data_IF_787260638870
#
_entry.id   IF_787260638870
#
_cell.length_a   1.000
_cell.length_b   1.000
_cell.length_c   1.000
_cell.angle_alpha   90.00
_cell.angle_beta   90.00
_cell.angle_gamma   90.00
#
_symmetry.space_group_name_H-M   'P 1'
#
loop_
_entity.id
_entity.type
_entity.pdbx_description
1 polymer ?
#
# COMPACT_ATOMS: atom_id res chain seq x y z
N UNK A 1 -13.64 9.90 -14.50
CA UNK A 1 -13.14 10.33 -12.78
C UNK A 1 -11.94 10.52 -12.34
N UNK A 2 -11.32 11.35 -11.41
CA UNK A 2 -10.19 11.71 -11.13
C UNK A 2 -9.87 10.63 -10.56
N UNK A 3 -9.20 9.72 -10.51
CA UNK A 3 -8.67 8.97 -9.53
C UNK A 3 -6.77 9.58 -8.91
N UNK A 4 -7.58 9.39 -7.56
CA UNK A 4 -6.34 10.23 -6.89
C UNK A 4 -5.42 9.07 -5.81
N UNK A 5 -3.96 9.06 -6.15
CA UNK A 5 -2.98 8.32 -5.38
C UNK A 5 -2.54 8.66 -4.07
N UNK A 6 -2.64 7.81 -3.22
CA UNK A 6 -2.37 8.10 -1.26
C UNK A 6 -1.53 6.76 -0.92
N UNK A 7 -0.59 7.17 -0.31
CA UNK A 7 -0.14 6.20 0.77
C UNK A 7 -0.44 6.77 2.35
N UNK A 8 -0.19 5.71 3.07
CA UNK A 8 -0.60 5.66 3.84
C UNK A 8 0.61 4.64 5.08
N UNK A 9 0.55 4.59 6.12
CA UNK A 9 1.63 4.21 7.50
C UNK A 9 1.30 3.58 8.13
N UNK A 10 1.86 1.96 8.88
CA UNK A 10 1.36 1.07 9.39
C UNK A 10 2.60 0.49 10.63
N UNK A 11 2.99 0.64 11.65
CA UNK A 11 4.04 -0.01 11.79
C UNK A 11 3.77 -2.01 11.68
N UNK A 12 4.87 -2.79 11.35
CA UNK A 12 5.18 -4.07 11.65
C UNK A 12 4.96 -4.91 13.71
N UNK A 13 4.46 -4.88 14.11
CA UNK A 13 4.19 -5.79 15.16
C UNK A 13 4.59 -6.81 15.60
N UNK A 14 5.45 -7.57 16.91
CA UNK A 14 5.32 -7.92 16.97
C UNK A 14 6.09 -9.76 16.41
N UNK A 15 4.95 -10.91 16.52
CA UNK A 15 5.52 -12.04 15.97
C UNK A 15 4.58 -12.02 14.67
N UNK A 16 3.66 -11.54 14.57
CA UNK A 16 3.02 -11.47 12.96
C UNK A 16 3.21 -10.64 11.96
N UNK A 17 4.79 -11.06 11.87
CA UNK A 17 5.72 -10.48 10.82
C UNK A 17 4.79 -11.10 9.23
N UNK A 18 3.65 -12.15 9.21
CA UNK A 18 3.59 -12.64 8.05
C UNK A 18 2.06 -11.92 7.90
N UNK A 19 1.94 -10.89 8.85
CA UNK A 19 0.52 -9.98 8.62
C UNK A 19 0.76 -8.54 9.10
N UNK A 20 0.36 -7.47 8.11
CA UNK A 20 0.34 -6.61 7.99
C UNK A 20 -0.63 -5.46 7.92
N UNK A 21 -0.72 -4.60 8.59
CA UNK A 21 -2.16 -3.34 8.62
C UNK A 21 -2.02 -2.74 7.34
N UNK A 22 -2.48 -2.72 6.59
CA UNK A 22 -2.36 -1.74 5.42
C UNK A 22 -3.79 -0.60 5.30
N UNK A 23 -4.77 -0.73 5.97
CA UNK A 23 -5.53 0.44 6.19
C UNK A 23 -6.22 -0.13 7.94
N UNK A 24 -6.41 1.28 8.46
CA UNK A 24 -7.18 1.50 10.02
C UNK A 24 -8.77 1.48 9.28
N UNK A 25 -9.79 0.84 10.32
CA UNK A 25 -11.10 1.22 9.65
C UNK A 25 -11.48 2.48 10.06
N UNK A 26 -12.36 2.76 9.48
CA UNK A 26 -13.02 4.02 9.06
C UNK A 26 -12.41 5.34 8.27
N UNK A 27 -12.83 6.41 9.41
CA UNK A 27 -11.98 7.93 8.06
C UNK A 27 -10.18 7.59 8.70
N UNK A 28 -9.06 7.63 8.03
CA UNK A 28 -7.90 8.19 8.16
C UNK A 28 -7.38 9.15 7.57
N UNK A 29 -6.35 9.10 7.86
CA UNK A 29 -5.26 10.24 7.40
C UNK A 29 -3.25 10.26 7.50
N UNK A 30 -2.76 10.83 6.78
CA UNK A 30 -1.42 10.27 6.64
C UNK A 30 -0.30 11.41 7.27
N UNK A 31 0.14 10.71 8.07
CA UNK A 31 0.91 12.15 9.16
C UNK A 31 1.59 13.25 8.72
N UNK A 32 1.77 13.14 7.14
CA UNK A 32 2.19 14.24 6.18
C UNK A 32 0.83 15.44 5.67
N UNK A 33 -0.12 14.94 6.52
CA UNK A 33 -1.30 15.88 6.08
C UNK A 33 -2.24 15.56 4.94
N UNK A 34 -2.20 14.78 4.29
CA UNK A 34 -2.78 13.90 3.16
C UNK A 34 -3.87 13.76 3.65
N UNK A 35 -5.53 13.29 2.87
CA UNK A 35 -5.66 13.92 1.59
C UNK A 35 -5.80 15.58 1.88
N UNK A 36 -5.08 16.21 0.76
CA UNK A 36 -5.44 17.68 0.63
C UNK A 36 -6.80 17.98 -0.29
N UNK A 37 -7.25 16.87 -1.09
CA UNK A 37 -8.60 16.73 -2.13
C UNK A 37 -9.70 16.62 -1.28
N UNK A 38 -9.99 15.82 -0.08
CA UNK A 38 -10.58 15.44 0.21
C UNK A 38 -10.71 15.78 1.92
N UNK A 39 -12.05 15.41 2.44
CA UNK A 39 -11.98 15.27 3.96
C UNK A 39 -11.13 14.40 4.75
N UNK A 40 -11.11 13.57 4.38
CA UNK A 40 -10.08 11.73 4.84
C UNK A 40 -10.27 11.01 3.79
N UNK A 41 -9.42 9.95 4.13
CA UNK A 41 -9.53 8.65 3.37
C UNK A 41 -10.27 7.51 4.14
N UNK A 42 -10.88 6.81 3.40
CA UNK A 42 -12.26 5.81 4.25
C UNK A 42 -11.88 4.39 3.78
N UNK A 43 -12.29 3.49 5.12
CA UNK A 43 -11.91 2.22 4.86
C UNK A 43 -13.00 1.46 5.65
N UNK A 44 -14.02 1.31 4.84
CA UNK A 44 -15.17 0.60 5.55
C UNK A 44 -15.39 -0.93 5.45
N UNK A 45 -16.02 -1.98 5.80
CA UNK A 45 -16.23 -3.55 5.52
C UNK A 45 -16.67 -3.51 3.82
N UNK A 46 -17.02 -2.61 3.87
CA UNK A 46 -18.06 -2.84 2.23
C UNK A 46 -16.22 -2.59 1.06
N UNK A 47 -16.01 -1.31 1.17
CA UNK A 47 -14.68 -0.94 0.60
C UNK A 47 -13.77 -2.37 1.24
N UNK A 48 -13.38 -2.53 2.16
CA UNK A 48 -12.50 -3.79 1.98
C UNK A 48 -12.66 -5.45 1.21
N UNK A 49 -14.43 -5.76 1.15
CA UNK A 49 -14.65 -6.67 0.63
C UNK A 49 -14.24 -6.87 -0.98
N UNK A 50 -15.03 -5.40 -1.61
CA UNK A 50 -14.21 -4.95 -3.07
C UNK A 50 -12.75 -5.35 -3.48
N UNK A 51 -11.91 -4.43 -2.57
CA UNK A 51 -10.58 -5.11 -2.34
C UNK A 51 -10.24 -6.45 -1.96
N UNK A 52 -10.54 -6.92 -1.34
CA UNK A 52 -10.41 -8.59 -1.43
C UNK A 52 -10.80 -9.26 -2.23
N UNK A 53 -11.89 -9.08 -2.77
CA UNK A 53 -11.96 -9.64 -4.15
C UNK A 53 -11.22 -9.21 -5.55
N UNK A 54 -10.33 -8.05 -5.81
CA UNK A 54 -9.54 -7.29 -6.07
C UNK A 54 -8.22 -8.61 -6.63
N UNK A 55 -8.27 -8.68 -5.00
CA UNK A 55 -6.72 -8.86 -4.95
C UNK A 55 -6.64 -10.22 -5.23
N UNK A 56 -7.73 -11.10 -4.64
CA UNK A 56 -7.87 -12.64 -4.92
C UNK A 56 -8.22 -13.01 -6.42
N UNK A 57 -8.39 -11.76 -6.96
CA UNK A 57 -8.70 -12.09 -8.34
C UNK A 57 -7.39 -11.98 -9.12
N UNK A 58 -6.26 -11.85 -8.71
CA UNK A 58 -5.25 -11.20 -9.47
C UNK A 58 -4.45 -12.97 -9.58
N UNK A 59 -4.00 -12.92 -11.12
CA UNK A 59 -3.21 -14.06 -11.23
C UNK A 59 -1.74 -13.43 -10.60
N UNK A 60 -1.61 -12.24 -10.55
CA UNK A 60 0.02 -12.07 -10.23
C UNK A 60 -0.29 -11.33 -8.42
N UNK A 61 0.37 -12.28 -7.69
CA UNK A 61 0.66 -11.55 -6.42
C UNK A 61 0.92 -9.71 -6.30
N UNK A 62 0.32 -9.08 -5.20
CA UNK A 62 0.97 -7.06 -4.98
C UNK A 62 2.09 -7.49 -4.71
N UNK A 63 3.04 -7.09 -5.25
CA UNK A 63 4.43 -6.89 -4.65
C UNK A 63 4.40 -5.91 -3.17
N UNK A 64 5.27 -6.25 -1.89
CA UNK A 64 6.19 -5.41 -1.31
C UNK A 64 7.10 -5.04 -1.94
N UNK A 65 7.42 -3.37 -2.26
CA UNK A 65 8.51 -3.12 -2.83
C UNK A 65 9.56 -2.30 -1.84
N UNK A 66 10.96 -2.19 -1.73
CA UNK A 66 11.66 -1.06 -0.95
C UNK A 66 11.27 0.09 -1.45
N UNK A 67 11.06 1.07 0.09
CA UNK A 67 11.48 2.47 -0.42
C UNK A 67 10.59 2.97 -1.38
N UNK A 68 9.58 2.18 -1.84
CA UNK A 68 8.40 2.68 -2.49
C UNK A 68 9.38 2.73 -4.07
N UNK A 69 10.36 1.99 -4.68
CA UNK A 69 11.48 1.81 -5.64
C UNK A 69 10.61 1.38 -6.76
N UNK A 70 8.96 0.85 -6.60
CA UNK A 70 8.51 0.64 -7.78
C UNK A 70 8.33 2.33 -8.68
N UNK A 71 7.49 2.62 -7.82
CA UNK A 71 7.45 4.26 -8.16
C UNK A 71 8.70 5.39 -8.84
N UNK A 72 9.92 5.02 -7.96
CA UNK A 72 10.91 6.04 -7.88
C UNK A 72 11.61 5.39 -9.18
N UNK A 73 11.78 4.20 -9.82
CA UNK A 73 12.10 3.29 -10.50
C UNK A 73 12.36 4.14 -11.77
N UNK A 74 11.32 4.73 -12.16
CA UNK A 74 10.60 5.52 -13.02
C UNK A 74 11.15 6.60 -13.47
N UNK A 75 11.53 7.46 -12.52
CA UNK A 75 12.70 7.99 -12.40
C UNK A 75 14.36 8.31 -12.10
N UNK A 76 14.44 7.06 -11.60
CA UNK A 76 15.72 7.30 -11.11
C UNK A 76 16.52 5.29 -11.99
N UNK A 77 15.85 5.61 -12.63
CA UNK A 77 16.06 4.04 -13.27
C UNK A 77 16.91 2.46 -12.94
N UNK A 78 16.80 2.98 -11.49
CA UNK A 78 17.49 1.47 -11.04
C UNK A 78 16.69 0.38 -10.84
N UNK A 79 17.18 -0.54 -10.52
CA UNK A 79 16.76 -2.09 -9.78
C UNK A 79 15.07 -1.79 -8.77
N UNK A 80 14.15 -2.72 -9.09
CA UNK A 80 13.17 -2.80 -8.34
C UNK A 80 12.77 -4.14 -7.60
N UNK A 81 13.99 -4.27 -6.61
CA UNK A 81 14.02 -5.60 -5.88
C UNK A 81 12.57 -5.57 -4.86
N UNK A 82 11.67 -6.57 -4.55
CA UNK A 82 10.73 -7.24 -3.98
C UNK A 82 11.14 -7.47 -2.74
N UNK A 83 11.14 -6.77 -1.67
CA UNK A 83 11.02 -7.02 -0.11
C UNK A 83 10.10 -8.48 0.10
N UNK A 84 8.88 -8.55 -0.53
CA UNK A 84 7.97 -9.62 -0.28
C UNK A 84 6.88 -8.78 -1.70
N UNK A 85 5.74 -9.88 -0.55
CA UNK A 85 4.71 -10.36 -1.89
C UNK A 85 3.46 -10.76 -0.82
N UNK A 86 2.39 -10.73 -1.15
CA UNK A 86 1.04 -10.95 -0.70
C UNK A 86 -0.13 -11.29 -1.51
N UNK A 87 -1.20 -12.44 -1.92
CA UNK A 87 -2.27 -12.75 -2.42
C UNK A 87 -3.26 -12.28 -1.39
N UNK A 88 -3.39 -12.36 -0.25
CA UNK A 88 -4.65 -12.27 0.83
C UNK A 88 -4.79 -11.09 1.31
N UNK A 89 -6.20 -10.81 1.23
CA UNK A 89 -6.34 -9.74 2.46
C UNK A 89 -7.45 -10.37 3.40
N UNK A 90 -7.22 -9.47 4.48
CA UNK A 90 -8.39 -9.53 5.44
C UNK A 90 -9.04 -8.44 6.23
N UNK A 91 -10.50 -8.43 6.57
CA UNK A 91 -10.73 -7.29 7.30
C UNK A 91 -11.12 -7.86 8.59
N UNK A 92 -10.87 -7.08 9.45
CA UNK A 92 -11.14 -7.45 10.69
C UNK A 92 -11.59 -6.35 11.50
N UNK A 93 -12.96 -6.23 11.82
CA UNK A 93 -14.11 -5.53 12.63
C UNK A 93 -13.38 -4.45 13.62
N UNK A 94 -13.63 -3.15 13.67
CA UNK A 94 -12.97 -2.31 14.23
C UNK A 94 -11.38 -1.86 14.17
N UNK A 95 -10.83 -3.29 13.88
CA UNK A 95 -9.52 -2.91 13.08
C UNK A 95 -8.91 -2.28 11.77
N UNK A 96 -9.30 -2.95 11.10
CA UNK A 96 -9.09 -2.24 9.29
C UNK A 96 -8.63 -3.65 8.45
N UNK A 97 -8.44 -3.13 7.35
CA UNK A 97 -7.70 -4.10 6.42
C UNK A 97 -6.39 -4.67 6.56
N UNK A 98 -5.96 -5.65 6.44
CA UNK A 98 -4.83 -6.59 6.35
C UNK A 98 -4.22 -7.31 4.95
N UNK A 99 -3.03 -7.02 4.95
CA UNK A 99 -2.66 -8.04 4.22
C UNK A 99 -2.00 -9.43 5.12
N UNK A 100 -2.29 -10.69 4.71
CA UNK A 100 -2.19 -11.55 5.57
C UNK A 100 -1.36 -12.84 4.17
N UNK A 101 -0.61 -13.92 4.97
CA UNK A 101 -0.07 -14.81 4.70
C UNK A 101 0.99 -13.88 3.30
N UNK A 102 1.65 -13.07 3.85
CA UNK A 102 2.72 -12.41 3.18
C UNK A 102 4.05 -12.97 3.31
N UNK A 103 4.67 -13.16 2.12
CA UNK A 103 5.90 -13.70 1.65
C UNK A 103 7.14 -13.05 1.80
N UNK A 104 8.10 -13.18 2.32
CA UNK A 104 8.85 -12.70 2.82
C UNK A 104 10.12 -12.28 2.33
N UNK A 105 11.00 -11.83 1.39
CA UNK A 105 12.24 -12.18 1.38
C UNK A 105 13.03 -12.73 2.29
N UNK A 106 14.35 -13.51 2.55
CA UNK A 106 15.57 -13.69 3.28
C UNK A 106 16.06 -12.51 3.49
N UNK A 107 16.12 -11.05 3.11
CA UNK A 107 16.73 -10.49 3.05
C UNK A 107 15.95 -9.10 3.70
N UNK A 108 14.75 -9.35 3.44
CA UNK A 108 13.39 -8.42 4.06
C UNK A 108 12.96 -9.28 5.73
N UNK A 109 13.10 -10.12 5.57
CA UNK A 109 12.66 -11.04 7.21
C UNK A 109 14.05 -10.40 7.90
N UNK A 110 14.95 -10.97 7.52
CA UNK A 110 16.26 -10.18 8.34
C UNK A 110 16.28 -9.02 8.56
N UNK A 111 16.07 -8.18 7.60
CA UNK A 111 16.23 -6.71 8.30
C UNK A 111 14.82 -6.12 9.16
N UNK A 112 12.99 -7.09 8.81
CA UNK A 112 12.61 -6.49 10.20
C UNK A 112 12.90 -6.83 10.96
N UNK A 113 13.33 -8.31 11.43
CA UNK A 113 14.14 -8.69 12.74
C UNK A 113 14.95 -8.14 13.56
N UNK A 114 15.94 -7.38 12.73
CA UNK A 114 17.23 -6.72 12.91
C UNK A 114 16.55 -5.19 13.57
N UNK A 115 15.15 -4.72 13.13
CA UNK A 115 14.76 -3.26 13.34
C UNK A 115 15.26 -2.64 12.03
N UNK A 116 15.91 -2.76 11.44
CA UNK A 116 16.02 -1.78 10.12
C UNK A 116 15.31 -1.77 9.12
N UNK A 117 13.89 -1.78 9.12
CA UNK A 117 13.23 -1.52 8.52
C UNK A 117 11.53 -1.65 9.56
N UNK A 118 11.22 -0.85 9.79
CA UNK A 118 9.67 -1.04 10.88
C UNK A 118 8.30 -0.65 10.14
N UNK A 119 8.20 0.13 9.21
CA UNK A 119 7.25 0.51 8.68
C UNK A 119 6.42 -0.05 7.39
N UNK A 120 5.18 -0.32 6.81
CA UNK A 120 4.61 -0.76 5.25
C UNK A 120 3.66 0.71 5.00
N UNK A 121 3.88 0.88 3.42
CA UNK A 121 3.34 2.00 3.47
C UNK A 121 2.59 1.54 1.99
N UNK A 122 1.26 0.88 1.78
CA UNK A 122 0.32 0.90 1.11
C UNK A 122 0.42 2.13 0.03
N UNK A 123 0.53 1.49 -1.57
CA UNK A 123 0.28 2.78 -2.39
C UNK A 123 -1.44 2.29 -3.08
N UNK A 124 -2.00 3.36 -3.04
CA UNK A 124 -3.75 2.98 -3.21
C UNK A 124 -4.48 3.49 -3.68
N UNK A 125 -4.98 3.78 -4.76
CA UNK A 125 -5.98 4.74 -5.48
C UNK A 125 -7.37 4.85 -4.78
N UNK A 126 -7.98 6.29 -4.91
CA UNK A 126 -9.37 6.48 -4.02
C UNK A 126 -10.13 7.53 -4.69
N UNK A 127 -11.46 7.44 -4.08
CA UNK A 127 -12.28 8.78 -5.15
C UNK A 127 -12.37 9.95 -4.63
N UNK A 128 -13.76 10.90 -5.22
CA UNK A 128 -14.12 11.92 -4.48
C UNK A 128 -14.08 12.39 -3.04
N UNK A 129 -14.91 11.11 -2.41
CA UNK A 129 -14.94 11.01 -0.94
C UNK A 129 -14.08 10.76 -0.93
N UNK A 130 -13.15 10.15 -0.40
CA UNK A 130 -12.25 9.05 -0.17
C UNK A 130 -12.21 8.16 0.18
N UNK A 131 -12.91 7.19 -0.32
CA UNK A 131 -13.25 6.04 -0.41
C UNK A 131 -11.74 5.06 -1.28
N UNK A 132 -11.43 4.46 -0.63
CA UNK A 132 -10.36 3.77 -1.51
C UNK A 132 -11.04 2.30 -2.20
N UNK A 133 -9.99 2.68 -3.38
CA UNK A 133 -10.99 1.85 -4.69
C UNK A 133 -10.56 1.17 -5.62
N UNK A 134 -8.64 0.64 -5.56
CA UNK A 134 -7.68 0.05 -5.32
C UNK A 134 -6.45 0.12 -4.57
N UNK A 135 -6.09 -0.86 -4.46
CA UNK A 135 -4.61 -1.17 -3.81
C UNK A 135 -3.57 -1.80 -4.63
N UNK A 136 -2.47 -0.76 -5.14
CA UNK A 136 -1.91 -0.83 -6.29
C UNK A 136 -0.32 -2.05 -5.90
N UNK A 137 0.69 -1.64 -4.50
CA UNK A 137 1.76 -2.30 -4.35
C UNK A 137 1.72 -1.53 -2.79
N UNK A 138 2.57 -1.80 -1.86
CA UNK A 138 3.32 -1.56 -0.62
C UNK A 138 4.38 -1.49 -0.60
N UNK A 139 5.13 -0.92 0.40
CA UNK A 139 6.76 -0.42 0.47
C UNK A 139 7.07 -0.57 1.87
N UNK A 140 8.05 -1.67 2.09
CA UNK A 140 8.86 -1.63 3.29
C UNK A 140 9.89 -0.22 3.39
N UNK A 141 10.02 0.25 4.48
CA UNK A 141 9.92 1.58 4.31
C UNK A 141 10.53 1.81 6.21
N UNK A 142 11.26 2.66 5.99
CA UNK A 142 11.33 3.63 7.20
C UNK A 142 11.57 5.28 7.26
N UNK A 143 10.99 5.96 6.14
CA UNK A 143 10.67 6.97 5.97
C UNK A 143 9.25 6.91 5.51
N UNK A 144 8.06 6.52 6.19
CA UNK A 144 6.80 6.60 6.36
C UNK A 144 5.54 8.04 5.37
N UNK A 145 5.02 7.40 4.64
CA UNK A 145 4.66 8.40 3.91
C UNK A 145 5.71 9.12 2.89
N UNK A 146 5.61 9.34 1.66
CA UNK A 146 6.17 9.68 0.22
C UNK A 146 6.30 11.28 0.40
N UNK A 147 7.57 11.70 1.46
CA UNK A 147 7.91 13.39 1.58
C UNK A 147 7.66 13.54 -0.03
N UNK A 148 7.23 14.80 -0.47
CA UNK A 148 7.32 15.16 -1.34
C UNK A 148 7.11 14.64 -2.78
N UNK A 149 6.02 13.43 -2.62
CA UNK A 149 5.26 12.60 -3.99
C UNK A 149 5.22 13.94 -4.99
N UNK A 150 6.40 13.84 -5.65
CA UNK A 150 6.57 14.54 -6.91
C UNK A 150 5.54 14.27 -8.18
N UNK A 151 5.31 15.21 -9.12
CA UNK A 151 4.42 15.25 -10.27
C UNK A 151 4.81 13.93 -11.31
N UNK A 152 6.06 13.83 -10.67
CA UNK A 152 6.11 12.40 -11.98
C UNK A 152 5.75 10.55 -11.38
N UNK A 153 6.01 10.54 -9.67
CA UNK A 153 5.40 10.08 -8.90
C UNK A 153 4.24 9.78 -9.09
N UNK A 154 3.34 10.60 -8.94
CA UNK A 154 2.11 10.69 -9.07
C UNK A 154 1.91 10.31 -10.43
N UNK A 155 2.25 10.73 -11.59
CA UNK A 155 2.09 10.49 -13.04
C UNK A 155 2.53 8.98 -13.00
N UNK A 156 3.40 8.61 -12.55
CA UNK A 156 3.98 6.95 -12.84
C UNK A 156 2.91 5.58 -11.70
N UNK A 157 2.05 6.27 -10.85
CA UNK A 157 1.24 5.59 -10.27
C UNK A 157 0.40 5.36 -10.98
N UNK A 158 -0.65 6.67 -11.68
CA UNK A 158 -1.17 6.74 -12.46
C UNK A 158 -0.98 5.87 -13.33
N UNK A 159 -0.52 5.54 -14.01
CA UNK A 159 0.38 4.63 -15.35
C UNK A 159 -0.13 2.97 -14.61
N UNK A 160 0.59 2.75 -13.34
CA UNK A 160 0.08 1.43 -12.50
C UNK A 160 -1.10 1.09 -12.40
N UNK A 161 -1.80 2.20 -12.25
CA UNK A 161 -3.13 2.58 -12.07
C UNK A 161 -3.99 1.96 -13.27
N UNK A 162 -3.60 2.78 -14.48
CA UNK A 162 -4.45 2.36 -15.49
C UNK A 162 -3.86 0.90 -15.99
N UNK A 163 -2.80 0.08 -16.07
CA UNK A 163 -2.14 -0.99 -16.12
C UNK A 163 -3.44 -2.28 -15.43
N UNK A 164 -3.30 -1.99 -14.29
CA UNK A 164 -4.48 -2.79 -13.54
C UNK A 164 -5.75 -2.57 -13.14
N UNK A 165 -6.23 -1.95 -13.85
CA UNK A 165 -7.98 -1.88 -14.10
C UNK A 165 -8.03 -3.03 -15.16
N UNK A 166 -9.19 -4.02 -15.25
CA UNK A 166 -9.74 -5.07 -16.12
C UNK A 166 -10.20 -3.96 -17.46
N UNK A 167 -10.42 -4.19 -18.07
CA UNK A 167 -11.39 -3.65 -19.32
C UNK A 167 -12.52 -4.03 -19.50
#
# INVERSE_FOLDING_TARGET
MKTTLAALTSLIRGNHQNEIQLFPAGEFRANDGRPTDCACWVMTREIAEHLIQQVASRATPLVIDYEHQTLRAIKNGKPVPAAGWHHALEWREGEGLYAVNVEWTANASAAIAANEYRFISPVFLYDQQGHVTALLHSALTNTPALDGMDAVMLAAASQLAALNTPQ
#
